data_IF_150418803217
#
_entry.id   IF_150418803217
#
_cell.length_a   1.000
_cell.length_b   1.000
_cell.length_c   1.000
_cell.angle_alpha   90.00
_cell.angle_beta   90.00
_cell.angle_gamma   90.00
#
_symmetry.space_group_name_H-M   'P 1'
#
loop_
_entity.id
_entity.type
_entity.pdbx_description
1 polymer ?
#
# COMPACT_ATOMS: atom_id res chain seq x y z
N UNK A 1 30.01 25.99 -2.16
CA UNK A 1 29.94 25.98 -3.89
C UNK A 1 29.55 24.63 -4.08
N UNK A 2 30.35 23.24 -3.39
CA UNK A 2 29.78 22.26 -3.38
C UNK A 2 28.76 21.60 -3.01
N UNK A 3 28.01 21.95 -2.26
CA UNK A 3 26.19 22.06 -1.82
C UNK A 3 25.35 22.24 -2.71
N UNK A 4 25.24 23.00 -3.36
CA UNK A 4 24.40 23.44 -4.54
C UNK A 4 24.21 23.12 -5.79
N UNK A 5 25.64 22.46 -6.07
CA UNK A 5 25.91 21.56 -7.14
C UNK A 5 25.48 20.05 -6.72
N UNK A 6 25.65 19.79 -5.49
CA UNK A 6 25.49 18.24 -5.23
C UNK A 6 23.55 18.76 -5.12
N UNK A 7 23.13 19.50 -4.82
CA UNK A 7 21.36 19.54 -4.56
C UNK A 7 21.25 19.78 -6.00
N UNK A 8 21.81 20.39 -7.05
CA UNK A 8 21.32 20.09 -8.03
C UNK A 8 21.02 19.00 -9.19
N UNK A 9 22.52 18.27 -8.81
CA UNK A 9 22.56 16.75 -9.55
C UNK A 9 21.63 16.06 -8.86
N UNK A 10 21.23 15.99 -7.29
CA UNK A 10 20.31 14.87 -7.01
C UNK A 10 19.02 15.12 -7.13
N UNK A 11 18.28 16.64 -7.26
CA UNK A 11 17.57 17.41 -8.14
C UNK A 11 17.01 16.58 -9.93
N UNK A 12 18.45 16.58 -9.97
CA UNK A 12 18.11 16.12 -12.06
C UNK A 12 18.02 14.36 -11.80
N UNK A 13 19.10 14.24 -10.50
CA UNK A 13 18.44 12.55 -10.67
C UNK A 13 17.05 11.98 -9.91
N UNK A 14 16.75 13.32 -9.34
CA UNK A 14 15.00 13.17 -8.58
C UNK A 14 14.51 13.53 -9.67
N UNK A 15 14.38 14.11 -10.55
CA UNK A 15 14.09 14.32 -11.33
C UNK A 15 13.72 13.50 -12.56
N UNK A 16 14.79 13.23 -12.65
CA UNK A 16 14.87 11.93 -14.12
C UNK A 16 13.95 10.19 -13.09
N UNK A 17 14.16 9.89 -12.26
CA UNK A 17 13.54 9.56 -11.26
C UNK A 17 12.20 9.01 -11.11
N UNK A 18 11.82 10.59 -11.07
CA UNK A 18 10.14 10.88 -11.53
C UNK A 18 9.75 10.50 -12.50
N UNK A 19 9.87 10.95 -13.21
CA UNK A 19 9.73 11.20 -14.83
C UNK A 19 10.11 9.85 -15.28
N UNK A 20 10.75 8.75 -14.83
CA UNK A 20 10.30 7.39 -14.93
C UNK A 20 10.02 6.51 -14.45
N UNK A 21 9.08 7.44 -12.62
CA UNK A 21 8.33 6.47 -12.46
C UNK A 21 6.87 6.85 -12.86
N UNK A 22 6.85 7.99 -13.76
CA UNK A 22 5.51 7.95 -14.39
C UNK A 22 4.98 7.29 -15.19
N UNK A 23 6.23 6.56 -15.95
CA UNK A 23 5.93 5.66 -17.02
C UNK A 23 6.00 3.80 -16.33
N UNK A 24 6.76 3.85 -15.62
CA UNK A 24 7.03 2.67 -14.73
C UNK A 24 5.95 2.24 -13.42
N UNK A 25 5.45 3.26 -12.67
CA UNK A 25 4.17 3.43 -12.19
C UNK A 25 2.80 2.53 -12.57
N UNK A 26 2.35 3.36 -13.54
CA UNK A 26 1.15 2.71 -14.52
C UNK A 26 1.34 0.92 -15.20
N UNK A 27 2.57 0.80 -15.35
CA UNK A 27 2.98 -0.77 -16.07
C UNK A 27 2.88 -1.71 -14.74
N UNK A 28 3.63 -1.25 -13.59
CA UNK A 28 3.59 -1.66 -12.27
C UNK A 28 2.44 -1.90 -11.45
N UNK A 29 1.11 -1.25 -11.74
CA UNK A 29 0.02 -1.19 -11.21
C UNK A 29 -0.46 -2.30 -12.18
N UNK A 30 -0.66 -2.35 -13.29
CA UNK A 30 -1.01 -3.37 -14.03
C UNK A 30 -0.90 -4.34 -14.17
N UNK A 31 0.34 -4.58 -13.65
CA UNK A 31 1.17 -6.19 -14.13
C UNK A 31 0.87 -6.65 -12.68
N UNK A 32 0.53 -6.28 -11.36
CA UNK A 32 0.78 -6.11 -10.10
C UNK A 32 -0.84 -6.47 -10.09
N UNK A 33 -1.71 -5.85 -10.75
CA UNK A 33 -3.98 -6.16 -11.06
C UNK A 33 -3.63 -7.74 -11.68
N UNK A 34 -2.70 -7.95 -12.72
CA UNK A 34 -3.05 -8.62 -13.56
C UNK A 34 -2.26 -10.25 -13.09
N UNK A 35 -1.00 -9.71 -12.37
CA UNK A 35 0.11 -10.76 -12.01
C UNK A 35 0.72 -10.70 -10.60
N UNK A 36 -0.43 -10.54 -9.85
CA UNK A 36 0.04 -10.33 -8.48
C UNK A 36 1.10 -11.14 -7.94
N UNK A 37 0.98 -12.62 -8.29
CA UNK A 37 2.03 -13.37 -7.52
C UNK A 37 3.29 -13.38 -8.50
N UNK A 38 3.59 -12.87 -9.37
CA UNK A 38 4.70 -13.05 -10.56
C UNK A 38 5.60 -12.18 -9.63
N UNK A 39 5.06 -10.67 -9.56
CA UNK A 39 5.35 -9.76 -8.37
C UNK A 39 6.39 -10.17 -7.31
N UNK A 40 5.82 -10.86 -6.32
CA UNK A 40 5.80 -10.72 -4.76
C UNK A 40 7.11 -11.94 -5.02
N UNK A 41 6.71 -12.59 -5.89
CA UNK A 41 8.33 -13.57 -6.47
C UNK A 41 9.15 -12.98 -6.86
N UNK A 42 8.64 -11.91 -7.85
CA UNK A 42 10.19 -11.11 -7.85
C UNK A 42 10.71 -10.69 -7.20
N UNK A 43 9.49 -9.74 -5.95
CA UNK A 43 10.26 -9.04 -4.74
C UNK A 43 11.66 -9.88 -4.05
N UNK A 44 11.06 -10.82 -4.28
CA UNK A 44 11.98 -11.71 -3.21
C UNK A 44 13.20 -12.46 -4.13
N UNK A 45 13.21 -12.64 -5.08
CA UNK A 45 14.53 -12.72 -5.86
C UNK A 45 14.86 -11.53 -5.81
N UNK A 46 14.47 -10.61 -6.29
CA UNK A 46 15.20 -8.89 -6.36
C UNK A 46 15.79 -8.98 -5.22
N UNK A 47 15.76 -9.20 -3.82
CA UNK A 47 16.43 -9.38 -2.36
C UNK A 47 17.92 -10.33 -2.38
N UNK A 48 17.94 -11.45 -3.09
CA UNK A 48 18.99 -12.01 -3.49
C UNK A 48 20.33 -11.69 -4.25
N UNK A 49 19.86 -10.73 -4.99
CA UNK A 49 20.80 -9.84 -5.65
C UNK A 49 21.99 -8.68 -5.25
N UNK A 50 23.02 -9.05 -5.86
CA UNK A 50 23.91 -7.36 -5.07
C UNK A 50 23.30 -6.14 -5.25
N UNK A 51 23.55 -5.25 -4.25
CA UNK A 51 22.97 -4.05 -3.61
C UNK A 51 22.60 -2.81 -5.11
N UNK A 52 24.09 -3.35 -5.94
CA UNK A 52 24.47 -2.13 -7.08
C UNK A 52 23.87 -2.31 -8.19
N UNK A 53 22.32 -3.51 -8.04
CA UNK A 53 21.84 -3.80 -9.30
C UNK A 53 20.50 -3.54 -8.89
N UNK A 54 20.06 -3.45 -7.41
CA UNK A 54 18.86 -3.13 -6.84
C UNK A 54 17.80 -2.09 -7.03
N UNK A 55 16.97 -2.43 -8.11
CA UNK A 55 16.04 -1.22 -8.31
C UNK A 55 15.71 -0.34 -9.53
N UNK A 56 17.27 -0.66 -10.73
CA UNK A 56 17.52 -0.42 -12.28
C UNK A 56 15.91 -0.58 -12.58
N UNK A 57 15.17 -1.41 -12.19
CA UNK A 57 13.54 -1.40 -13.04
C UNK A 57 12.05 -1.58 -12.85
N UNK A 58 12.36 -1.24 -11.07
CA UNK A 58 11.37 -0.98 -10.85
C UNK A 58 11.32 -0.20 -9.27
N UNK A 59 10.34 0.53 -9.31
CA UNK A 59 9.78 1.56 -7.80
C UNK A 59 10.28 0.61 -6.57
N UNK A 60 10.87 1.15 -5.40
CA UNK A 60 10.88 0.21 -4.56
C UNK A 60 9.27 -0.09 -3.95
N UNK A 61 9.37 -1.07 -3.23
CA UNK A 61 7.97 -1.34 -2.93
C UNK A 61 7.24 -0.47 -1.85
N UNK A 62 8.02 0.33 -0.96
CA UNK A 62 6.97 0.76 -0.11
C UNK A 62 6.95 2.26 -0.83
N UNK A 63 7.69 2.51 -1.74
CA UNK A 63 7.64 4.07 -2.45
C UNK A 63 6.81 3.76 -3.48
N UNK A 64 6.49 2.74 -3.83
CA UNK A 64 4.62 1.96 -4.74
C UNK A 64 3.45 2.55 -4.18
N UNK A 65 4.00 1.65 -2.71
CA UNK A 65 2.37 2.48 -1.68
C UNK A 65 2.31 3.66 -1.60
N UNK A 66 3.33 4.29 -1.11
CA UNK A 66 3.63 6.05 -0.89
C UNK A 66 2.56 6.56 -2.13
N UNK A 67 3.32 6.26 -3.55
CA UNK A 67 2.64 6.66 -4.86
C UNK A 67 1.39 6.93 -4.79
N UNK A 68 0.99 5.56 -5.05
CA UNK A 68 -0.72 5.05 -4.70
C UNK A 68 -1.22 6.01 -4.14
N UNK A 69 -0.81 5.80 -2.91
CA UNK A 69 -1.94 7.09 -1.82
C UNK A 69 -1.84 8.68 -1.91
N UNK A 70 -0.44 8.81 -2.71
CA UNK A 70 -0.53 10.29 -3.14
C UNK A 70 -1.35 10.12 -4.51
N UNK A 71 -1.47 9.21 -5.48
CA UNK A 71 -2.75 9.91 -6.45
C UNK A 71 -3.47 9.42 -5.77
N UNK A 72 -4.11 8.65 -5.02
CA UNK A 72 -5.55 8.53 -4.33
C UNK A 72 -5.83 10.18 -4.37
N UNK A 73 -5.03 10.40 -3.27
CA UNK A 73 -5.42 12.19 -2.43
C UNK A 73 -5.12 13.26 -3.48
N UNK A 74 -4.44 12.89 -4.77
CA UNK A 74 -4.08 13.87 -5.73
C UNK A 74 -5.62 13.94 -6.27
N UNK A 75 -6.55 12.64 -6.41
CA UNK A 75 -7.73 12.53 -7.13
C UNK A 75 -8.93 13.28 -6.59
N UNK A 76 -8.63 12.83 -4.89
CA UNK A 76 -9.78 13.66 -3.91
C UNK A 76 -9.52 14.92 -4.21
N UNK A 77 -8.72 15.70 -3.92
CA UNK A 77 -8.63 17.27 -4.02
C UNK A 77 -9.35 17.66 -4.99
N UNK A 78 -8.67 17.02 -6.58
CA UNK A 78 -9.44 17.02 -7.75
C UNK A 78 -10.65 16.90 -8.17
N UNK A 79 -11.77 16.12 -7.59
CA UNK A 79 -12.53 15.56 -7.24
C UNK A 79 -13.71 16.32 -6.94
N UNK A 80 -13.21 16.20 -5.60
CA UNK A 80 -13.85 17.03 -4.17
C UNK A 80 -14.14 18.31 -4.23
N UNK A 81 -12.65 18.69 -4.45
CA UNK A 81 -12.36 19.84 -3.88
C UNK A 81 -11.80 19.91 -2.19
N UNK A 82 -11.39 20.69 -1.73
CA UNK A 82 -11.01 20.86 -0.21
C UNK A 82 -12.23 20.28 0.43
N UNK A 83 -12.43 19.43 0.57
CA UNK A 83 -13.87 18.46 1.49
C UNK A 83 -13.62 18.40 2.66
N UNK A 84 -15.04 18.40 3.45
CA UNK A 84 -14.92 18.11 4.98
C UNK A 84 -14.43 17.05 5.67
N UNK A 85 -13.76 16.13 5.50
CA UNK A 85 -13.18 15.15 6.19
C UNK A 85 -12.02 15.97 6.38
N UNK A 86 -11.51 17.29 6.24
CA UNK A 86 -11.04 18.09 6.96
C UNK A 86 -11.37 18.70 7.98
N UNK A 87 -12.86 18.77 8.68
CA UNK A 87 -12.90 19.68 9.44
C UNK A 87 -13.52 19.30 10.55
N UNK A 88 -12.83 17.75 10.64
CA UNK A 88 -13.33 17.20 12.34
C UNK A 88 -11.86 17.15 13.28
N UNK A 89 -11.99 18.49 13.40
CA UNK A 89 -9.84 18.30 13.83
C UNK A 89 -10.29 18.44 15.38
N UNK A 90 -10.13 17.09 16.10
CA UNK A 90 -10.49 16.91 17.26
C UNK A 90 -9.86 15.67 17.98
N UNK A 91 -8.31 15.84 18.20
CA UNK A 91 -8.05 15.36 19.33
C UNK A 91 -6.18 15.25 19.47
N UNK A 92 -6.02 15.07 17.99
CA UNK A 92 -4.38 15.42 17.96
C UNK A 92 -3.87 16.41 16.50
N UNK A 93 -5.29 17.47 17.00
CA UNK A 93 -4.54 18.04 15.45
C UNK A 93 -3.37 19.47 15.98
N UNK A 94 -3.01 19.23 16.57
CA UNK A 94 -1.44 19.74 16.92
C UNK A 94 -0.11 19.01 15.98
N UNK A 95 -0.49 17.63 15.84
CA UNK A 95 0.66 16.87 15.34
C UNK A 95 0.69 16.96 13.78
N UNK A 96 -1.08 16.89 13.09
CA UNK A 96 -1.05 16.49 11.77
C UNK A 96 -2.24 17.70 11.71
N UNK A 97 -1.22 18.84 11.03
CA UNK A 97 -1.71 20.01 10.37
C UNK A 97 -1.38 20.07 8.91
N UNK A 98 -0.59 19.25 8.43
CA UNK A 98 -0.49 19.36 6.90
C UNK A 98 -0.64 18.33 6.23
N UNK A 99 -0.61 18.29 4.88
CA UNK A 99 -1.36 17.33 4.18
C UNK A 99 -0.46 16.17 3.86
N UNK A 100 0.62 16.60 4.14
CA UNK A 100 1.80 15.54 3.89
C UNK A 100 1.88 14.57 5.60
N UNK A 101 1.48 15.17 6.54
CA UNK A 101 1.20 14.38 7.85
C UNK A 101 -0.29 13.29 7.54
N UNK A 102 -1.24 13.66 7.01
CA UNK A 102 -2.45 12.64 6.99
C UNK A 102 -1.94 11.67 5.64
N UNK A 103 -0.62 12.10 4.28
CA UNK A 103 -0.37 11.01 3.86
C UNK A 103 0.65 10.08 4.53
N UNK A 104 1.37 10.52 5.50
CA UNK A 104 2.16 9.75 6.37
C UNK A 104 1.19 8.74 6.98
N UNK A 105 -0.13 9.36 7.54
CA UNK A 105 -0.58 8.63 8.55
C UNK A 105 -1.51 7.43 7.61
N UNK A 106 -1.71 7.92 6.17
CA UNK A 106 -2.33 6.44 5.35
C UNK A 106 -1.23 5.79 4.79
N UNK A 107 -0.25 5.99 4.84
CA UNK A 107 0.88 5.07 4.64
C UNK A 107 0.85 4.23 5.90
N UNK A 108 1.29 4.65 7.16
CA UNK A 108 0.91 3.54 8.00
C UNK A 108 0.27 3.01 8.38
N UNK A 109 -1.63 3.42 8.15
CA UNK A 109 -2.39 2.29 7.92
C UNK A 109 -2.41 1.79 7.07
N UNK A 110 -2.15 1.87 6.05
CA UNK A 110 -1.95 0.68 5.01
C UNK A 110 -0.99 0.23 4.88
N UNK A 111 0.34 0.15 5.75
CA UNK A 111 1.52 -0.55 5.69
C UNK A 111 1.26 -1.62 6.64
N UNK A 112 0.19 -1.40 7.85
CA UNK A 112 -0.21 -2.61 9.05
C UNK A 112 -0.28 -3.71 8.09
N UNK A 113 -1.62 -3.57 7.01
CA UNK A 113 -1.82 -4.69 6.22
C UNK A 113 -0.42 -5.88 5.71
N UNK A 114 0.72 -4.99 5.09
CA UNK A 114 1.76 -6.24 4.55
C UNK A 114 2.49 -6.71 5.46
N UNK A 115 2.28 -5.85 6.86
CA UNK A 115 2.99 -6.32 7.93
C UNK A 115 2.81 -7.51 8.57
N UNK A 116 0.76 -7.49 9.43
CA UNK A 116 0.64 -8.42 9.38
C UNK A 116 0.71 -10.10 8.72
N UNK A 117 0.24 -9.71 7.41
CA UNK A 117 0.30 -10.84 6.28
C UNK A 117 1.94 -11.51 6.68
N UNK A 118 3.04 -10.39 6.26
CA UNK A 118 4.23 -11.05 6.95
C UNK A 118 4.63 -11.49 8.04
N UNK A 119 4.35 -11.10 8.96
CA UNK A 119 4.20 -11.56 10.76
C UNK A 119 3.19 -13.17 10.30
N UNK A 120 1.98 -13.13 10.18
CA UNK A 120 1.24 -14.52 9.94
C UNK A 120 2.24 -15.65 8.91
N UNK A 121 2.72 -15.07 7.70
CA UNK A 121 3.66 -15.93 7.15
C UNK A 121 4.95 -16.77 7.87
N UNK A 122 5.36 -15.78 8.62
CA UNK A 122 6.64 -16.34 9.73
C UNK A 122 6.17 -17.05 10.82
N UNK A 123 5.21 -16.57 11.08
CA UNK A 123 4.84 -17.52 12.66
C UNK A 123 4.23 -18.93 11.77
N UNK A 124 3.51 -19.17 10.47
CA UNK A 124 3.67 -20.45 9.82
C UNK A 124 4.18 -21.13 9.51
N UNK A 125 5.49 -20.60 8.96
CA UNK A 125 6.92 -21.17 9.21
C UNK A 125 7.97 -21.33 10.09
N UNK A 126 7.08 -20.93 11.19
CA UNK A 126 8.31 -21.15 12.90
C UNK A 126 9.32 -20.47 12.15
N UNK A 127 9.63 -19.62 11.28
CA UNK A 127 10.82 -18.91 11.36
C UNK A 127 10.54 -17.31 12.31
N UNK A 128 12.16 -17.17 12.85
CA UNK A 128 12.39 -16.34 13.82
C UNK A 128 11.75 -15.17 13.33
N UNK A 129 11.25 -14.42 14.10
CA UNK A 129 10.45 -13.13 13.63
C UNK A 129 11.88 -11.86 13.88
N UNK A 130 12.42 -11.73 12.93
CA UNK A 130 13.96 -10.73 13.16
C UNK A 130 13.25 -9.73 12.13
N UNK A 131 14.32 -8.70 11.93
CA UNK A 131 14.33 -7.50 11.25
C UNK A 131 14.21 -8.08 9.21
N UNK A 132 15.70 -9.05 9.31
CA UNK A 132 15.77 -9.30 8.22
C UNK A 132 15.21 -10.44 7.60
N UNK A 133 14.27 -11.56 8.14
CA UNK A 133 13.37 -12.17 7.79
C UNK A 133 12.06 -11.64 7.53
N UNK A 134 11.97 -10.62 8.00
CA UNK A 134 10.37 -9.96 8.16
C UNK A 134 10.99 -8.79 6.43
N UNK A 135 11.63 -8.17 6.53
CA UNK A 135 12.09 -7.22 4.93
C UNK A 135 11.52 -7.98 4.06
N UNK A 136 11.62 -9.35 3.45
CA UNK A 136 11.41 -9.91 2.14
C UNK A 136 9.70 -9.78 1.87
N UNK A 137 9.09 -10.59 2.93
CA UNK A 137 7.72 -10.62 2.96
C UNK A 137 6.86 -9.59 3.08
N UNK A 138 7.62 -8.35 3.83
CA UNK A 138 6.52 -6.81 3.90
C UNK A 138 7.17 -6.38 2.33
N UNK A 139 8.08 -6.27 1.83
CA UNK A 139 8.15 -5.50 0.45
C UNK A 139 7.38 -6.07 -0.51
N UNK A 140 7.45 -7.74 -0.64
CA UNK A 140 6.59 -8.10 -1.10
C UNK A 140 4.92 -7.51 -1.11
N UNK A 141 4.66 -7.76 0.21
CA UNK A 141 3.21 -7.67 0.34
C UNK A 141 2.78 -6.13 0.43
N UNK A 142 3.48 -4.99 0.14
CA UNK A 142 3.96 -3.88 -0.10
C UNK A 142 3.30 -3.73 -1.56
N UNK A 143 3.78 -4.14 -3.03
CA UNK A 143 2.88 -4.13 -3.90
C UNK A 143 1.83 -4.56 -3.71
N UNK A 144 1.13 -5.73 -3.32
CA UNK A 144 -0.15 -5.94 -3.21
C UNK A 144 -1.00 -4.63 -2.93
N UNK A 145 -0.69 -3.98 -1.48
CA UNK A 145 -1.12 -3.16 -0.75
C UNK A 145 -1.35 -2.24 -1.67
N UNK A 146 -0.65 -1.58 -2.30
CA UNK A 146 -0.61 -0.39 -3.67
C UNK A 146 -2.00 -0.23 -4.29
N UNK A 147 -2.22 -1.54 -4.75
CA UNK A 147 -3.72 -1.28 -5.67
C UNK A 147 -4.94 -1.15 -4.94
N UNK A 148 -4.75 -2.11 -3.98
CA UNK A 148 -5.84 -2.12 -2.85
C UNK A 148 -6.60 -0.74 -2.10
N UNK A 149 -4.78 -0.50 -1.46
CA UNK A 149 -5.16 1.30 -1.03
C UNK A 149 -5.89 2.52 -2.06
N UNK A 150 -5.14 1.83 -3.17
CA UNK A 150 -5.66 2.90 -4.24
C UNK A 150 -7.36 2.89 -4.33
N UNK A 151 -7.33 1.66 -4.77
CA UNK A 151 -9.13 1.32 -5.21
C UNK A 151 -9.84 2.00 -3.78
N UNK A 152 -9.37 1.37 -2.53
CA UNK A 152 -10.50 2.21 -1.43
C UNK A 152 -10.11 3.38 -1.23
N UNK A 153 -9.07 4.20 -1.65
CA UNK A 153 -9.00 5.66 -1.24
C UNK A 153 -10.52 6.35 -2.59
N UNK A 154 -10.11 6.16 -3.76
CA UNK A 154 -10.65 6.25 -4.73
C UNK A 154 -12.77 6.28 -4.41
N UNK A 155 -12.68 4.74 -3.84
CA UNK A 155 -14.01 4.34 -3.09
C UNK A 155 -14.63 5.48 -1.87
N UNK A 156 -13.50 5.69 -1.31
CA UNK A 156 -13.80 6.31 0.17
C UNK A 156 -14.17 8.42 -0.80
N UNK A 157 -13.18 8.00 -1.40
CA UNK A 157 -13.58 9.77 -2.72
C UNK A 157 -15.02 9.85 -3.14
N UNK A 158 -15.41 8.69 -3.95
CA UNK A 158 -16.52 8.74 -4.65
C UNK A 158 -17.82 8.89 -3.93
N UNK A 159 -17.54 8.03 -2.41
CA UNK A 159 -18.68 8.44 -1.55
C UNK A 159 -19.21 9.55 -0.43
N UNK A 160 -17.63 10.60 -0.65
CA UNK A 160 -18.10 11.66 -0.55
C UNK A 160 -18.50 12.54 -1.02
N UNK A 161 -18.78 12.09 -2.71
CA UNK A 161 -19.25 13.08 -3.53
C UNK A 161 -21.19 13.32 -3.81
N UNK A 162 -21.56 12.98 -2.41
CA UNK A 162 -23.16 12.77 -2.24
C UNK A 162 -24.24 12.15 -3.05
N UNK A 163 -24.06 11.87 -4.33
CA UNK A 163 -24.53 11.77 -5.13
C UNK A 163 -25.33 10.11 -4.98
N UNK A 164 -26.41 9.59 -5.37
CA UNK A 164 -26.81 8.61 -4.69
C UNK A 164 -26.37 6.77 -5.17
N UNK A 165 -26.15 7.59 -6.75
CA UNK A 165 -25.24 6.48 -8.01
C UNK A 165 -23.56 5.98 -7.07
N UNK A 166 -22.97 7.76 -6.50
CA UNK A 166 -21.44 7.61 -5.88
C UNK A 166 -21.58 6.43 -4.53
N UNK A 167 -22.46 6.42 -3.66
CA UNK A 167 -22.36 5.78 -2.44
C UNK A 167 -22.68 4.33 -3.01
N UNK A 168 -23.18 3.72 -3.46
CA UNK A 168 -23.69 2.12 -4.11
C UNK A 168 -22.30 2.04 -4.55
N UNK A 169 -22.02 2.79 -5.92
CA UNK A 169 -20.75 2.30 -6.74
C UNK A 169 -19.20 2.30 -5.82
N UNK A 170 -19.34 3.42 -4.67
CA UNK A 170 -17.79 3.09 -4.16
C UNK A 170 -17.94 1.72 -2.78
N UNK A 171 -18.87 1.96 -2.15
CA UNK A 171 -19.46 0.11 -1.94
C UNK A 171 -19.23 -0.88 -2.47
N UNK A 172 -19.47 -0.71 -3.59
CA UNK A 172 -19.11 -1.96 -4.75
C UNK A 172 -17.80 -2.37 -4.90
N UNK A 173 -16.98 -0.79 -4.81
CA UNK A 173 -15.56 -0.92 -5.85
C UNK A 173 -15.00 -1.43 -4.41
N UNK A 174 -14.95 -1.14 -2.95
CA UNK A 174 -14.72 -1.28 -1.51
C UNK A 174 -14.88 -3.00 -1.19
N UNK A 175 -16.02 -3.43 -1.92
CA UNK A 175 -16.22 -5.06 -1.72
C UNK A 175 -15.55 -5.58 -2.69
N UNK A 176 -15.44 -5.42 -3.88
CA UNK A 176 -14.53 -6.02 -4.76
C UNK A 176 -13.19 -5.90 -4.45
N UNK A 177 -12.30 -4.41 -4.11
CA UNK A 177 -11.14 -4.73 -3.85
C UNK A 177 -10.72 -5.37 -2.27
N UNK A 178 -11.27 -5.80 -1.83
CA UNK A 178 -11.53 -6.64 -0.56
C UNK A 178 -11.46 -8.22 -0.87
N UNK A 179 -12.69 -8.71 -1.90
CA UNK A 179 -12.50 -9.76 -2.49
C UNK A 179 -11.14 -10.22 -3.33
N UNK A 180 -10.57 -9.17 -4.34
CA UNK A 180 -9.42 -9.36 -4.99
C UNK A 180 -8.22 -9.70 -4.20
N UNK A 181 -8.64 -8.31 -3.04
CA UNK A 181 -7.34 -8.59 -1.86
C UNK A 181 -7.19 -10.06 -0.89
N UNK A 182 -8.15 -10.31 -0.86
CA UNK A 182 -8.22 -11.76 -0.23
C UNK A 182 -7.89 -12.88 -1.14
N UNK A 183 -8.56 -12.75 -2.47
CA UNK A 183 -8.10 -13.78 -3.52
C UNK A 183 -6.66 -14.04 -3.43
N UNK A 184 -5.97 -12.87 -3.67
CA UNK A 184 -4.64 -12.89 -3.81
C UNK A 184 -3.82 -13.21 -2.45
N UNK A 185 -4.04 -12.81 -1.80
CA UNK A 185 -3.20 -13.17 -0.17
C UNK A 185 -3.15 -14.92 -0.49
N UNK A 186 -4.87 -15.61 -0.91
CA UNK A 186 -4.89 -16.25 -0.42
C UNK A 186 -3.66 -18.01 -0.96
N UNK A 187 -3.67 -17.26 -1.98
CA UNK A 187 -3.10 -17.67 -3.66
C UNK A 187 -1.06 -17.48 -2.99
N UNK A 188 -1.16 -15.99 -2.56
CA UNK A 188 0.01 -15.92 -1.96
C UNK A 188 0.82 -16.76 -0.45
N UNK A 189 -0.44 -17.20 0.01
CA UNK A 189 -0.07 -18.10 1.06
C UNK A 189 0.20 -19.34 0.49
N UNK A 190 -0.72 -19.91 -0.40
CA UNK A 190 -0.51 -21.08 -0.74
C UNK A 190 0.67 -21.23 -1.34
N UNK A 191 1.13 -20.04 -2.61
CA UNK A 191 2.82 -20.41 -3.16
C UNK A 191 3.96 -20.44 -2.08
N UNK A 192 3.29 -19.71 -0.65
CA UNK A 192 4.71 -19.78 0.16
C UNK A 192 4.38 -21.31 1.27
N UNK A 193 3.35 -21.38 1.84
CA UNK A 193 3.13 -22.50 2.77
C UNK A 193 2.99 -23.61 2.09
N UNK A 194 2.46 -23.84 0.70
CA UNK A 194 2.06 -25.00 0.25
C UNK A 194 1.05 -25.69 0.91
N UNK A 195 0.22 -25.14 1.77
CA UNK A 195 -0.67 -25.42 2.41
C UNK A 195 -2.26 -25.05 1.59
N UNK A 196 -3.33 -26.46 2.20
CA UNK A 196 -4.52 -26.85 1.47
C UNK A 196 -5.35 -24.92 1.54
N UNK A 197 -5.68 -24.77 0.31
CA UNK A 197 -6.09 -23.90 -0.04
C UNK A 197 -7.59 -22.71 1.38
N UNK A 198 -8.02 -23.94 2.26
CA UNK A 198 -8.95 -22.90 2.85
C UNK A 198 -7.97 -22.61 4.23
N UNK A 199 -6.87 -23.38 4.27
CA UNK A 199 -6.23 -22.68 5.38
C UNK A 199 -5.77 -21.53 5.12
N UNK A 200 -5.31 -20.93 3.67
CA UNK A 200 -4.80 -20.42 2.95
C UNK A 200 -5.81 -19.38 3.21
N UNK A 201 -7.03 -19.15 2.97
CA UNK A 201 -8.07 -18.44 2.79
C UNK A 201 -8.36 -17.96 4.58
N UNK A 202 -8.56 -19.34 5.18
CA UNK A 202 -8.36 -18.69 6.74
C UNK A 202 -7.95 -17.68 6.96
N UNK A 203 -6.19 -18.12 6.97
CA UNK A 203 -5.37 -16.76 7.09
C UNK A 203 -5.25 -15.58 6.59
N UNK A 204 -5.47 -15.76 5.46
CA UNK A 204 -6.09 -14.32 4.73
C UNK A 204 -7.04 -13.35 5.83
N UNK A 205 -8.20 -14.00 5.85
CA UNK A 205 -9.44 -13.37 6.26
C UNK A 205 -8.79 -13.48 7.42
N UNK A 206 -8.28 -13.26 8.40
CA UNK A 206 -7.73 -13.36 9.78
C UNK A 206 -7.04 -12.24 10.12
N UNK A 207 -5.99 -12.18 8.64
CA UNK A 207 -5.35 -11.34 8.89
C UNK A 207 -5.93 -10.01 8.44
N UNK A 208 -6.94 -10.04 7.72
CA UNK A 208 -7.25 -8.87 6.98
C UNK A 208 -8.38 -8.28 7.88
N UNK A 209 -9.11 -9.19 9.23
CA UNK A 209 -9.63 -8.70 10.20
C UNK A 209 -9.03 -8.22 10.78
N UNK A 210 -8.09 -8.89 11.46
CA UNK A 210 -7.12 -8.07 12.34
C UNK A 210 -6.81 -6.56 12.04
N UNK A 211 -6.14 -6.50 10.40
CA UNK A 211 -5.47 -5.41 10.18
C UNK A 211 -7.17 -4.29 10.37
N UNK A 212 -8.41 -4.91 9.81
CA UNK A 212 -9.55 -3.75 10.07
C UNK A 212 -9.38 -3.46 11.42
N UNK A 213 -9.52 -4.34 12.35
CA UNK A 213 -9.90 -4.06 13.55
C UNK A 213 -8.98 -2.93 14.38
N UNK A 214 -6.96 -3.62 13.77
CA UNK A 214 -6.60 -1.96 14.38
C UNK A 214 -6.64 -1.41 14.07
N UNK A 215 -6.85 -1.00 12.23
CA UNK A 215 -7.69 0.66 12.18
C UNK A 215 -9.13 1.10 12.81
N UNK A 216 -10.09 -0.13 13.15
CA UNK A 216 -11.34 0.18 13.52
C UNK A 216 -10.83 0.94 15.43
N UNK A 217 -9.77 0.29 15.88
CA UNK A 217 -9.42 0.94 17.47
C UNK A 217 -8.94 2.28 17.28
N UNK A 218 -7.64 2.31 15.94
CA UNK A 218 -6.94 3.29 15.84
C UNK A 218 -8.11 4.55 15.53
N UNK A 219 -8.73 4.18 14.96
CA UNK A 219 -9.80 5.30 14.33
C UNK A 219 -10.38 6.29 15.15
N UNK A 220 -10.79 6.31 16.43
CA UNK A 220 -10.71 6.94 17.14
C UNK A 220 -10.04 7.70 18.00
N UNK A 221 -8.38 7.93 17.56
CA UNK A 221 -7.52 7.95 18.52
C UNK A 221 -7.17 9.65 16.94
N UNK A 222 -7.92 9.23 16.20
CA UNK A 222 -7.43 10.39 15.06
C UNK A 222 -8.58 11.03 14.35
N UNK A 223 -9.73 10.27 15.12
CA UNK A 223 -11.25 11.26 14.77
C UNK A 223 -11.46 12.29 16.11
#
# INVERSE_FOLDING_TARGET
MNFMIQLLDSLDELLFRVMSWLVFYPLTLWRTMLHPLRMTTFADQQMTEAEERRHVATVSPPLFLFLSLLVSHGLELALVGDSPLLSEHHRLGGLVNDDTSLLVMRLAFFAVFPLLVSIRLLQRRRAALTRDTLKPPFYSQCYLAAPFALTVGMAATLMQTHAPWAELTGAAMVLIALVWFIAVETAWFRQELGAPIWRCLLDAVIVTVQGVAILAIAAPLFG
#
